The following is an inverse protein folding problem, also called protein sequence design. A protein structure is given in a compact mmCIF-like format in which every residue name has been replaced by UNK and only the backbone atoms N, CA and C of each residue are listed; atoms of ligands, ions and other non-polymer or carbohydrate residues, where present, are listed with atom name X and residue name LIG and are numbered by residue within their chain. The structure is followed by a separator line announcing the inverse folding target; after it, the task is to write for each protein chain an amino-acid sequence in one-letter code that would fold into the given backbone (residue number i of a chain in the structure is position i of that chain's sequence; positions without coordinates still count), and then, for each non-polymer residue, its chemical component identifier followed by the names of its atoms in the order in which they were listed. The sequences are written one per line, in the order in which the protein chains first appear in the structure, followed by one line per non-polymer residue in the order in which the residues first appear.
data_IF_482682326318
#
_entry.id   IF_482682326318
#
_cell.length_a   1.000
_cell.length_b   1.000
_cell.length_c   1.000
_cell.angle_alpha   90.00
_cell.angle_beta   90.00
_cell.angle_gamma   90.00
#
_symmetry.space_group_name_H-M   'P 1'
#
loop_
_entity.id
_entity.type
_entity.pdbx_description
1 polymer ?
#
# COMPACT_ATOMS: atom_id res chain seq x y z
N UNK A 1 -3.38 -10.84 2.70
CA UNK A 1 -3.62 -11.70 3.70
C UNK A 1 -5.11 -12.64 2.84
N UNK A 2 -6.08 -11.15 2.35
CA UNK A 2 -7.23 -11.82 1.80
C UNK A 2 -7.21 -12.15 0.60
N UNK A 3 -6.22 -11.68 -0.25
CA UNK A 3 -6.14 -12.51 -1.91
C UNK A 3 -5.78 -13.84 -1.59
N UNK A 4 -5.90 -14.77 -1.35
CA UNK A 4 -5.80 -16.26 -0.85
C UNK A 4 -6.93 -17.00 0.31
N UNK A 5 -7.67 -15.86 0.48
CA UNK A 5 -9.72 -16.45 0.71
C UNK A 5 -10.35 -16.89 -0.64
N UNK A 6 -9.83 -18.30 -1.09
CA UNK A 6 -10.82 -18.83 -2.03
C UNK A 6 -9.50 -19.66 -2.57
N UNK A 7 -9.95 -20.79 -3.42
CA UNK A 7 -9.04 -21.46 -4.71
C UNK A 7 -9.61 -21.35 -5.86
N UNK A 8 -9.41 -20.58 -6.70
CA UNK A 8 -10.36 -20.41 -8.00
C UNK A 8 -10.31 -21.55 -8.49
N UNK A 9 -9.80 -22.47 -8.54
CA UNK A 9 -10.49 -23.94 -9.44
C UNK A 9 -11.15 -24.69 -8.68
N UNK A 10 -11.34 -24.62 -7.41
CA UNK A 10 -12.09 -25.95 -6.56
C UNK A 10 -12.85 -25.02 -5.60
N UNK A 11 -13.27 -23.64 -5.01
CA UNK A 11 -14.10 -22.99 -4.30
C UNK A 11 -15.01 -22.00 -5.24
N UNK A 12 -16.50 -22.16 -5.28
CA UNK A 12 -17.51 -21.58 -5.57
C UNK A 12 -17.30 -19.66 -4.83
N UNK A 13 -16.99 -20.21 -3.71
CA UNK A 13 -16.90 -18.52 -2.81
C UNK A 13 -15.57 -18.76 -1.94
N UNK A 14 -14.83 -18.03 -1.72
CA UNK A 14 -13.70 -17.60 -0.85
C UNK A 14 -14.19 -16.89 0.85
N UNK A 15 -14.43 -17.14 1.67
CA UNK A 15 -14.08 -16.62 2.87
C UNK A 15 -12.91 -15.97 3.82
N UNK A 16 -12.70 -15.10 3.72
CA UNK A 16 -11.95 -14.08 5.05
C UNK A 16 -12.65 -13.29 5.93
N UNK A 17 -12.01 -13.72 7.20
CA UNK A 17 -12.57 -13.19 8.71
C UNK A 17 -11.41 -11.93 9.12
N UNK A 18 -11.65 -11.06 9.10
CA UNK A 18 -10.72 -10.37 9.99
C UNK A 18 -11.13 -10.18 11.49
N UNK A 19 -10.15 -10.17 12.44
CA UNK A 19 -10.28 -9.90 13.91
C UNK A 19 -9.65 -8.32 13.82
N UNK A 20 -9.91 -7.74 14.32
CA UNK A 20 -9.53 -6.34 14.77
C UNK A 20 -10.36 -5.22 15.80
N UNK A 21 -9.86 -4.59 16.39
CA UNK A 21 -10.19 -3.44 17.03
C UNK A 21 -11.29 -2.83 16.79
N UNK A 22 -12.71 -2.05 17.52
CA UNK A 22 -13.50 -1.68 16.47
C UNK A 22 -12.73 -0.05 15.83
N UNK A 23 -12.29 0.66 16.76
CA UNK A 23 -11.56 1.76 15.92
C UNK A 23 -11.15 1.73 14.73
N UNK A 24 -9.99 0.38 14.13
CA UNK A 24 -9.54 0.04 13.11
C UNK A 24 -10.49 -0.56 11.95
N UNK A 25 -11.76 -0.76 12.63
CA UNK A 25 -12.39 -1.45 11.30
C UNK A 25 -12.95 -0.90 10.21
N UNK A 26 -12.73 0.84 10.55
CA UNK A 26 -13.62 1.50 9.31
C UNK A 26 -12.29 1.51 8.59
N UNK A 27 -11.43 1.78 8.98
CA UNK A 27 -9.98 1.51 7.86
C UNK A 27 -9.93 0.36 7.29
N UNK A 28 -9.81 -0.79 8.09
CA UNK A 28 -9.85 -2.07 7.38
C UNK A 28 -11.07 -1.98 5.72
N UNK A 29 -12.48 -1.77 6.49
CA UNK A 29 -13.55 -1.76 5.51
C UNK A 29 -13.10 -0.64 4.15
N UNK A 30 -12.56 0.31 4.37
CA UNK A 30 -12.44 1.00 3.14
C UNK A 30 -11.22 0.76 2.51
N UNK A 31 -10.14 0.25 3.26
CA UNK A 31 -9.36 -0.65 2.26
C UNK A 31 -9.94 -1.64 1.05
N UNK A 32 -10.49 -2.67 1.77
CA UNK A 32 -11.34 -3.48 1.33
C UNK A 32 -11.63 -3.54 -0.02
N UNK A 33 -12.66 -2.68 0.70
CA UNK A 33 -13.84 -1.73 -0.80
C UNK A 33 -13.41 -0.54 -1.46
N UNK A 34 -11.77 -0.64 -1.84
CA UNK A 34 -11.68 -0.06 -2.61
C UNK A 34 -11.49 1.89 -2.35
N UNK A 35 -11.80 2.28 -1.53
CA UNK A 35 -12.59 3.38 -0.79
C UNK A 35 -11.37 4.38 -0.31
N UNK A 36 -10.06 3.61 0.08
CA UNK A 36 -8.61 4.46 0.45
C UNK A 36 -8.00 4.80 -0.87
N UNK A 37 -7.51 6.14 -0.70
CA UNK A 37 -7.28 6.45 -2.06
C UNK A 37 -5.70 6.32 -1.69
N UNK A 38 -4.83 6.06 -2.69
CA UNK A 38 -3.07 5.80 -2.70
C UNK A 38 -2.61 7.17 -2.54
N UNK A 39 -1.77 7.75 -1.57
CA UNK A 39 -1.49 8.84 -1.32
C UNK A 39 0.18 8.98 -1.42
N UNK A 40 1.22 10.12 -2.39
CA UNK A 40 2.18 10.13 -2.53
C UNK A 40 3.05 10.23 -0.67
N UNK A 41 3.82 8.91 -0.41
CA UNK A 41 4.67 9.28 0.66
C UNK A 41 6.15 9.62 0.81
N UNK A 42 6.23 10.41 -0.41
CA UNK A 42 7.58 10.29 -1.01
C UNK A 42 8.49 11.13 -0.42
N UNK A 43 7.94 12.06 0.41
CA UNK A 43 7.95 13.98 1.00
C UNK A 43 8.83 12.79 2.44
N UNK A 44 8.82 11.73 3.05
CA UNK A 44 9.58 11.65 3.94
C UNK A 44 10.80 11.38 3.83
N UNK A 45 10.85 10.46 2.44
CA UNK A 45 12.14 9.77 1.93
C UNK A 45 12.81 10.76 1.06
N UNK A 46 12.30 11.74 0.48
CA UNK A 46 13.04 12.51 -0.64
C UNK A 46 14.25 13.11 -0.42
N UNK A 47 15.14 13.02 0.73
CA UNK A 47 16.46 13.50 0.84
C UNK A 47 17.10 12.56 0.54
N UNK A 48 16.89 11.17 0.83
CA UNK A 48 17.71 9.69 0.53
C UNK A 48 17.40 9.74 -0.86
N UNK A 49 16.19 9.66 -1.85
CA UNK A 49 15.88 9.57 -3.22
C UNK A 49 16.83 10.39 -3.74
N UNK A 50 16.89 11.74 -3.66
CA UNK A 50 17.79 12.96 -4.21
C UNK A 50 19.47 12.88 -3.92
N UNK A 51 19.53 12.64 -2.63
CA UNK A 51 21.13 11.90 -2.46
C UNK A 51 21.52 10.73 -3.68
N UNK A 52 20.58 9.80 -3.65
CA UNK A 52 21.10 8.44 -4.27
C UNK A 52 20.99 9.02 -5.64
N UNK A 53 20.08 9.91 -6.37
CA UNK A 53 20.27 10.48 -7.88
C UNK A 53 21.27 11.58 -7.96
N UNK A 54 21.68 12.29 -7.09
CA UNK A 54 23.24 13.03 -6.96
C UNK A 54 24.33 12.55 -7.22
N UNK A 55 24.42 11.20 -5.94
CA UNK A 55 25.50 10.17 -6.26
C UNK A 55 25.42 9.04 -7.39
N UNK A 56 24.29 8.80 -8.04
CA UNK A 56 24.41 8.58 -9.36
C UNK A 56 24.78 9.02 -10.76
N UNK A 57 24.83 10.56 -10.55
CA UNK A 57 25.29 11.55 -11.70
C UNK A 57 23.89 11.73 -12.35
N UNK A 58 22.85 11.74 -12.10
CA UNK A 58 21.68 11.54 -12.67
C UNK A 58 20.88 13.53 -12.22
N UNK A 59 21.19 13.74 -11.11
CA UNK A 59 20.95 14.70 -10.53
C UNK A 59 22.43 15.82 -10.75
N UNK A 60 22.48 17.41 -10.71
CA UNK A 60 23.69 17.81 -10.97
C UNK A 60 23.53 19.09 -10.30
N UNK A 61 22.25 19.93 -10.74
CA UNK A 61 22.05 21.18 -10.39
C UNK A 61 20.45 21.14 -10.08
N UNK A 62 19.82 22.27 -9.19
CA UNK A 62 18.83 22.18 -9.04
C UNK A 62 17.95 23.76 -10.20
N UNK A 63 18.74 23.70 -10.85
CA UNK A 63 18.53 25.20 -11.73
C UNK A 63 18.76 24.63 -13.31
#
# INVERSE_FOLDING_TARGET
MLGRAGRPQYDSKGEGILITSHGELQYYLSLLNQQLPIESQMVSKLPDMLNAEIVLGNVQNAK
#
